data_IF_703494784644
#
_entry.id   IF_703494784644
#
_cell.length_a   1.000
_cell.length_b   1.000
_cell.length_c   1.000
_cell.angle_alpha   90.00
_cell.angle_beta   90.00
_cell.angle_gamma   90.00
#
_symmetry.space_group_name_H-M   'P 1'
#
loop_
_entity.id
_entity.type
_entity.pdbx_description
1 polymer ?
#
# COMPACT_ATOMS: atom_id res chain seq x y z
N UNK A 1 35.61 -26.73 -23.17
CA UNK A 1 35.02 -27.45 -22.27
C UNK A 1 34.09 -26.04 -21.38
N UNK A 2 35.07 -25.02 -21.26
CA UNK A 2 34.81 -23.69 -20.21
C UNK A 2 33.65 -22.42 -21.09
N UNK A 3 33.74 -22.45 -22.47
CA UNK A 3 32.55 -21.71 -23.22
C UNK A 3 31.36 -21.83 -22.80
N UNK A 4 30.81 -23.02 -22.97
CA UNK A 4 29.12 -23.64 -22.95
C UNK A 4 28.85 -23.02 -21.08
N UNK A 5 29.91 -23.31 -20.24
CA UNK A 5 29.43 -22.76 -18.99
C UNK A 5 29.29 -21.33 -18.51
N UNK A 6 30.47 -20.48 -19.27
CA UNK A 6 30.19 -19.27 -19.68
C UNK A 6 28.88 -18.82 -20.25
N UNK A 7 28.78 -19.60 -21.20
CA UNK A 7 27.33 -18.54 -21.83
C UNK A 7 25.76 -18.96 -20.92
N UNK A 8 25.97 -19.98 -20.58
CA UNK A 8 25.19 -20.17 -19.63
C UNK A 8 24.83 -19.16 -18.67
N UNK A 9 26.20 -19.37 -17.66
CA UNK A 9 25.81 -18.21 -16.64
C UNK A 9 25.63 -16.50 -17.29
N UNK A 10 26.20 -16.40 -18.24
CA UNK A 10 25.56 -15.15 -18.93
C UNK A 10 24.01 -14.94 -19.22
N UNK A 11 23.49 -16.02 -19.53
CA UNK A 11 22.08 -16.35 -20.12
C UNK A 11 21.25 -15.95 -18.73
N UNK A 12 21.51 -16.93 -17.87
CA UNK A 12 21.08 -16.69 -16.66
C UNK A 12 21.24 -15.29 -15.84
N UNK A 13 21.85 -14.83 -16.14
CA UNK A 13 22.29 -13.47 -15.43
C UNK A 13 21.37 -12.25 -15.98
N UNK A 14 21.30 -12.70 -17.53
CA UNK A 14 20.02 -11.31 -18.06
C UNK A 14 18.71 -11.60 -17.47
N UNK A 15 18.43 -12.95 -17.33
CA UNK A 15 17.04 -13.62 -17.36
C UNK A 15 16.74 -12.89 -16.09
N UNK A 16 17.42 -13.03 -14.59
CA UNK A 16 17.47 -12.69 -13.45
C UNK A 16 17.10 -10.74 -13.26
N UNK A 17 18.06 -10.16 -14.56
CA UNK A 17 17.90 -9.32 -14.63
C UNK A 17 16.01 -8.53 -14.98
N UNK A 18 16.05 -9.02 -15.99
CA UNK A 18 14.69 -9.00 -16.49
C UNK A 18 13.54 -9.09 -15.35
N UNK A 19 13.74 -10.09 -14.89
CA UNK A 19 12.62 -10.44 -13.87
C UNK A 19 12.70 -9.60 -12.73
N UNK A 20 13.65 -8.98 -12.28
CA UNK A 20 13.83 -8.04 -11.42
C UNK A 20 13.28 -6.34 -11.32
N UNK A 21 13.60 -6.47 -12.96
CA UNK A 21 13.14 -5.01 -13.79
C UNK A 21 11.28 -4.63 -13.34
N UNK A 22 10.71 -6.48 -13.89
CA UNK A 22 9.62 -6.38 -13.69
C UNK A 22 8.87 -6.58 -12.54
N UNK A 23 9.52 -7.29 -11.41
CA UNK A 23 9.26 -7.31 -9.98
C UNK A 23 9.36 -5.83 -9.48
N UNK A 24 9.93 -5.07 -9.65
CA UNK A 24 10.40 -3.51 -9.51
C UNK A 24 8.77 -2.70 -9.65
N UNK A 25 8.64 -2.51 -11.05
CA UNK A 25 7.42 -1.91 -11.39
C UNK A 25 6.06 -2.09 -11.06
N UNK A 26 6.25 -3.74 -10.77
CA UNK A 26 4.56 -4.19 -10.52
C UNK A 26 4.71 -3.84 -8.74
N UNK A 27 5.78 -3.79 -7.77
CA UNK A 27 5.49 -3.61 -6.77
C UNK A 27 5.23 -1.93 -6.46
N UNK A 28 6.04 -1.06 -7.22
CA UNK A 28 5.72 0.30 -6.90
C UNK A 28 4.21 0.57 -7.30
N UNK A 29 3.56 -0.29 -8.57
CA UNK A 29 2.21 0.22 -9.08
C UNK A 29 1.87 -0.48 -7.91
N UNK A 30 1.39 -1.67 -7.31
CA UNK A 30 0.90 -2.07 -5.86
C UNK A 30 0.52 -1.16 -4.78
N UNK A 31 2.17 -0.48 -4.20
CA UNK A 31 2.21 0.61 -3.28
C UNK A 31 1.41 1.92 -3.70
N UNK A 32 1.42 2.17 -5.10
CA UNK A 32 0.79 3.00 -5.44
C UNK A 32 -0.86 3.61 -5.56
N UNK A 33 -0.99 1.73 -5.80
CA UNK A 33 -2.56 1.65 -5.86
C UNK A 33 -3.31 1.37 -4.25
N UNK A 34 -2.15 1.33 -3.15
CA UNK A 34 -2.14 0.99 -1.69
C UNK A 34 -2.29 2.29 -1.31
N UNK A 35 -1.86 3.35 -1.66
CA UNK A 35 -1.98 4.65 -1.05
C UNK A 35 -3.02 5.54 -1.52
N UNK A 36 -3.43 5.21 -2.98
CA UNK A 36 -4.97 5.77 -3.23
C UNK A 36 -5.94 5.10 -2.65
N UNK A 37 -6.04 3.68 -2.18
CA UNK A 37 -7.03 2.91 -1.46
C UNK A 37 -7.34 3.79 -0.19
N UNK A 38 -5.80 4.14 0.41
CA UNK A 38 -6.25 4.62 1.68
C UNK A 38 -6.96 5.97 1.39
N UNK A 39 -6.30 6.62 0.94
CA UNK A 39 -6.49 8.34 0.50
C UNK A 39 -8.04 8.13 -0.06
N UNK A 40 -8.48 7.39 -0.54
CA UNK A 40 -10.24 7.02 -0.99
C UNK A 40 -10.89 6.79 0.57
N UNK A 41 -10.71 5.87 1.40
CA UNK A 41 -11.15 5.66 1.99
C UNK A 41 -11.20 6.45 3.36
N UNK A 42 -10.07 7.63 3.78
CA UNK A 42 -10.54 8.56 4.13
C UNK A 42 -11.29 10.01 3.48
N UNK A 43 -10.90 9.93 2.20
CA UNK A 43 -12.30 10.95 1.42
C UNK A 43 -13.46 10.39 2.11
N UNK A 44 -14.25 9.06 2.12
CA UNK A 44 -15.12 8.42 2.35
C UNK A 44 -15.69 8.46 3.23
N UNK A 45 -14.77 8.07 4.36
CA UNK A 45 -15.07 8.10 5.97
C UNK A 45 -14.23 9.51 6.49
N UNK A 46 -13.79 10.24 6.27
CA UNK A 46 -13.32 11.45 6.78
C UNK A 46 -14.29 12.34 7.01
N UNK A 47 -15.60 12.42 6.54
CA UNK A 47 -16.44 12.97 7.26
C UNK A 47 -17.01 12.27 8.09
N UNK A 48 -17.20 11.52 9.08
CA UNK A 48 -17.36 10.50 10.07
C UNK A 48 -16.22 11.04 11.26
N UNK A 49 -15.10 11.64 10.42
CA UNK A 49 -13.86 12.10 11.23
C UNK A 49 -13.47 13.64 11.38
N UNK A 50 -14.87 14.21 10.80
CA UNK A 50 -14.56 15.68 10.40
C UNK A 50 -13.92 16.44 9.61
N UNK A 51 -13.34 15.62 8.55
CA UNK A 51 -12.89 15.97 7.81
C UNK A 51 -14.11 16.69 6.61
N UNK A 52 -14.46 17.09 5.98
CA UNK A 52 -14.93 18.24 4.89
C UNK A 52 -14.70 17.38 3.65
N UNK A 53 -15.35 15.75 3.20
CA UNK A 53 -14.82 15.30 2.38
C UNK A 53 -15.85 15.01 1.48
N UNK A 54 -16.84 14.42 1.95
CA UNK A 54 -18.17 13.70 0.98
C UNK A 54 -19.44 14.04 2.19
N UNK A 55 -20.61 13.78 1.03
CA UNK A 55 -21.45 14.19 2.03
C UNK A 55 -22.39 12.71 2.09
N UNK A 56 -22.73 12.73 3.96
CA UNK A 56 -22.80 11.81 4.47
C UNK A 56 -23.36 10.59 3.91
N UNK A 57 -24.50 10.37 3.03
CA UNK A 57 -25.50 9.86 2.33
C UNK A 57 -24.84 9.07 1.11
N UNK A 58 -23.74 9.86 0.89
CA UNK A 58 -23.42 8.82 -0.37
C UNK A 58 -22.23 8.36 0.04
N UNK A 59 -21.22 8.45 1.26
CA UNK A 59 -20.46 7.36 1.97
C UNK A 59 -21.81 6.20 2.52
N UNK A 60 -22.55 6.50 3.37
CA UNK A 60 -23.47 5.38 3.69
C UNK A 60 -24.09 4.29 2.57
N UNK A 61 -24.13 4.82 1.44
CA UNK A 61 -24.49 3.77 0.29
C UNK A 61 -23.77 2.60 0.15
N UNK A 62 -22.30 3.83 -0.18
CA UNK A 62 -20.97 2.95 -1.18
C UNK A 62 -19.94 1.63 0.84
N UNK A 63 -21.05 2.01 2.26
CA UNK A 63 -20.11 1.17 3.36
C UNK A 63 -20.37 -0.28 2.74
N UNK A 64 -21.68 -0.79 1.84
CA UNK A 64 -21.75 -2.42 1.63
C UNK A 64 -20.39 -2.94 0.91
N UNK A 65 -19.68 -1.60 -0.31
CA UNK A 65 -19.21 -1.74 -0.84
C UNK A 65 -17.42 -2.22 -0.07
N UNK A 66 -17.93 -1.08 0.82
CA UNK A 66 -16.30 -0.93 1.52
C UNK A 66 -16.16 -2.08 2.65
N UNK A 67 -16.91 -2.72 3.04
CA UNK A 67 -16.94 -3.63 4.26
C UNK A 67 -14.87 -4.22 4.64
N UNK A 68 -14.83 -4.93 3.33
CA UNK A 68 -13.47 -5.02 3.22
C UNK A 68 -12.49 -4.09 3.44
N UNK A 69 -12.37 -2.61 2.85
CA UNK A 69 -11.15 -1.97 3.18
C UNK A 69 -11.82 -1.09 4.98
N UNK A 70 -12.64 -1.05 5.47
CA UNK A 70 -12.70 -1.00 6.68
C UNK A 70 -12.17 -1.80 7.91
N UNK A 71 -12.15 -3.01 7.33
CA UNK A 71 -12.01 -4.47 8.33
C UNK A 71 -10.57 -4.01 7.92
N UNK A 72 -9.69 -3.84 6.63
CA UNK A 72 -8.20 -3.09 6.46
C UNK A 72 -7.65 -2.35 7.42
N UNK A 73 -8.38 -1.05 6.95
CA UNK A 73 -8.39 0.00 7.95
C UNK A 73 -8.30 -0.22 9.48
N UNK A 74 -9.08 -1.05 9.72
CA UNK A 74 -9.29 -1.18 11.33
C UNK A 74 -8.24 -2.09 12.21
N UNK A 75 -7.53 -2.82 10.93
CA UNK A 75 -6.07 -3.92 11.62
C UNK A 75 -5.01 -3.24 11.48
N UNK A 76 -4.90 -2.20 10.68
CA UNK A 76 -3.91 -1.39 10.21
C UNK A 76 -3.42 -0.67 11.45
N UNK A 77 -4.86 0.25 11.73
CA UNK A 77 -5.15 1.81 12.87
C UNK A 77 -4.49 0.65 14.09
N UNK A 78 -4.64 -0.49 14.49
CA UNK A 78 -4.10 -1.06 15.70
C UNK A 78 -3.22 -1.28 15.72
N UNK A 79 -2.08 -1.64 14.22
CA UNK A 79 -0.49 -1.53 14.63
C UNK A 79 -0.12 0.08 14.38
N UNK A 80 -0.82 0.85 14.28
CA UNK A 80 -0.68 2.44 14.01
C UNK A 80 -0.34 2.74 15.29
N UNK A 81 -0.88 2.40 16.64
CA UNK A 81 -1.13 3.05 18.03
C UNK A 81 0.62 2.80 18.36
N UNK A 82 0.97 2.09 18.14
CA UNK A 82 2.29 1.44 18.67
C UNK A 82 3.42 2.81 17.62
N UNK A 83 3.08 2.90 16.55
CA UNK A 83 3.45 3.86 15.80
C UNK A 83 3.33 5.52 16.15
N UNK A 84 2.65 5.69 16.63
CA UNK A 84 1.77 6.79 17.05
C UNK A 84 2.78 7.62 18.54
N UNK A 85 2.38 6.47 19.75
CA UNK A 85 3.37 6.44 20.49
C UNK A 85 4.55 6.63 20.32
N UNK A 86 5.18 6.20 19.34
CA UNK A 86 6.82 6.46 18.47
C UNK A 86 7.22 7.77 18.22
N UNK A 87 5.80 8.19 17.25
CA UNK A 87 6.01 9.61 17.10
C UNK A 87 5.93 10.62 17.86
N UNK A 88 4.56 10.20 18.68
CA UNK A 88 4.53 11.12 19.78
C UNK A 88 5.09 11.16 20.98
N UNK A 89 6.24 10.41 21.25
CA UNK A 89 7.09 10.13 21.65
C UNK A 89 8.61 10.97 21.08
N UNK A 90 8.90 11.05 19.83
CA UNK A 90 9.26 11.93 19.18
C UNK A 90 9.27 13.67 19.02
N UNK A 91 7.64 13.63 18.79
CA UNK A 91 7.60 15.21 18.83
C UNK A 91 7.10 15.79 19.98
N UNK A 92 7.14 15.23 21.44
CA UNK A 92 7.61 15.37 22.35
C UNK A 92 8.81 15.86 23.05
N UNK A 93 9.45 16.61 23.05
CA UNK A 93 10.78 17.27 23.43
C UNK A 93 11.34 16.12 24.94
#
# INVERSE_FOLDING_TARGET
MWLNSFWKALCLRIKWLGEGFKRQSTEVLERELEEMENGFALLTFGALVGLPTLPTYMGLRLLPYLEREILVMFIKSERLDDKLAEWADLADL
#
